data_IF_583246266953
#
_entry.id   IF_583246266953
#
_cell.length_a   1.000
_cell.length_b   1.000
_cell.length_c   1.000
_cell.angle_alpha   90.00
_cell.angle_beta   90.00
_cell.angle_gamma   90.00
#
_symmetry.space_group_name_H-M   'P 1'
#
loop_
_entity.id
_entity.type
_entity.pdbx_description
1 polymer ?
#
# COMPACT_ATOMS: atom_id res chain seq x y z
N UNK A 1 -0.97 -6.41 2.26
CA UNK A 1 -2.23 -7.03 2.41
C UNK A 1 -2.19 -7.76 4.16
N UNK A 2 -1.30 -8.51 4.41
CA UNK A 2 -1.49 -9.03 6.06
C UNK A 2 -1.04 -7.95 7.16
N UNK A 3 -0.10 -7.31 7.19
CA UNK A 3 0.35 -6.29 7.72
C UNK A 3 -0.75 -5.89 8.09
N UNK A 4 -1.78 -4.70 7.06
CA UNK A 4 -2.82 -4.12 7.08
C UNK A 4 -4.01 -4.52 8.20
N UNK A 5 -4.18 -5.80 7.92
CA UNK A 5 -5.09 -6.73 8.32
C UNK A 5 -4.72 -7.09 9.45
N UNK A 6 -3.88 -7.46 9.82
CA UNK A 6 -3.29 -7.97 11.09
C UNK A 6 -2.87 -6.40 12.53
N UNK A 7 -2.79 -5.16 11.70
CA UNK A 7 -2.61 -3.85 12.14
C UNK A 7 -4.51 -3.39 12.75
N UNK A 8 -5.60 -3.83 12.15
CA UNK A 8 -6.58 -3.35 12.38
C UNK A 8 -7.58 -4.72 13.40
N UNK A 9 -6.98 -5.92 13.03
CA UNK A 9 -7.44 -7.11 14.14
C UNK A 9 -6.54 -6.92 15.53
N UNK A 10 -5.19 -6.00 15.53
CA UNK A 10 -4.30 -6.42 16.83
C UNK A 10 -3.60 -7.47 16.81
N UNK A 11 -2.71 -7.57 17.58
CA UNK A 11 -1.29 -8.23 17.62
C UNK A 11 -1.97 -8.87 19.09
N UNK A 12 -2.33 -8.65 19.93
CA UNK A 12 -2.95 -9.10 21.21
C UNK A 12 -4.34 -10.56 20.75
N UNK A 13 -5.06 -10.66 19.84
CA UNK A 13 -5.74 -11.73 19.06
C UNK A 13 -4.59 -12.66 18.44
N UNK A 14 -3.24 -12.81 17.98
CA UNK A 14 -2.80 -13.75 17.16
C UNK A 14 -1.52 -13.89 18.20
N UNK A 15 -1.14 -13.17 19.33
CA UNK A 15 -0.13 -13.86 19.94
C UNK A 15 -0.16 -14.94 21.03
N UNK A 16 -1.53 -15.21 21.26
CA UNK A 16 -1.72 -16.74 21.60
C UNK A 16 -1.76 -18.10 20.56
N UNK A 17 -1.68 -17.47 18.99
CA UNK A 17 -1.86 -17.92 18.13
C UNK A 17 -0.91 -18.08 17.41
N UNK A 18 0.67 -17.13 17.73
CA UNK A 18 1.80 -17.72 16.72
C UNK A 18 2.17 -18.31 15.64
N UNK A 19 2.06 -19.46 16.46
CA UNK A 19 2.12 -21.18 15.63
C UNK A 19 1.44 -21.45 14.58
N UNK A 20 0.25 -20.73 14.33
CA UNK A 20 -0.58 -21.06 13.33
C UNK A 20 0.05 -20.25 12.32
N UNK A 21 0.36 -19.30 12.47
CA UNK A 21 1.34 -18.10 11.35
C UNK A 21 2.51 -18.85 10.86
N UNK A 22 3.64 -19.00 11.90
CA UNK A 22 4.34 -19.96 11.66
C UNK A 22 4.63 -21.42 10.90
N UNK A 23 3.54 -22.01 11.78
CA UNK A 23 3.38 -23.20 11.07
C UNK A 23 2.95 -22.85 9.04
N UNK A 24 2.12 -21.95 9.22
CA UNK A 24 1.91 -22.71 7.56
C UNK A 24 2.71 -21.71 7.15
N UNK A 25 3.87 -21.16 7.33
CA UNK A 25 5.36 -20.42 7.23
C UNK A 25 5.98 -21.41 6.46
N UNK A 26 5.99 -22.26 7.33
CA UNK A 26 6.91 -24.04 7.40
C UNK A 26 6.45 -24.89 6.38
N UNK A 27 4.97 -25.18 6.48
CA UNK A 27 4.46 -25.67 5.32
C UNK A 27 4.78 -25.11 3.87
N UNK A 28 4.55 -23.84 3.94
CA UNK A 28 4.92 -23.44 2.38
C UNK A 28 6.65 -22.98 1.96
N UNK A 29 7.48 -23.34 3.46
CA UNK A 29 8.85 -23.29 2.63
C UNK A 29 8.74 -25.01 2.36
N UNK A 30 8.37 -26.09 3.03
CA UNK A 30 8.34 -27.18 2.47
C UNK A 30 7.66 -27.59 1.46
N UNK A 31 6.73 -26.73 1.05
CA UNK A 31 5.94 -27.03 -0.30
C UNK A 31 6.86 -26.43 -1.33
N UNK A 32 7.71 -25.22 -0.87
CA UNK A 32 8.09 -24.83 -1.64
C UNK A 32 9.67 -25.22 -2.30
N UNK A 33 9.97 -26.37 -1.48
CA UNK A 33 11.50 -27.17 -1.55
C UNK A 33 10.88 -28.12 -2.62
N UNK A 34 9.39 -28.55 -2.21
CA UNK A 34 8.62 -29.88 -2.92
C UNK A 34 8.69 -29.93 -4.24
N UNK A 35 8.19 -27.90 -4.79
CA UNK A 35 7.85 -27.82 -5.56
C UNK A 35 9.13 -27.88 -6.58
N UNK A 36 10.64 -27.31 -5.95
CA UNK A 36 11.57 -26.75 -6.74
C UNK A 36 12.74 -27.82 -7.44
N UNK A 37 12.18 -29.16 -6.16
CA UNK A 37 13.39 -30.18 -6.44
C UNK A 37 12.85 -31.52 -6.26
N UNK A 38 11.29 -31.46 -6.27
CA UNK A 38 10.38 -32.55 -6.14
C UNK A 38 10.54 -33.29 -7.58
N UNK A 39 9.55 -34.52 -7.76
CA UNK A 39 9.46 -35.08 -9.11
C UNK A 39 8.87 -34.16 -10.06
N UNK A 40 9.09 -34.45 -11.15
CA UNK A 40 8.62 -33.00 -12.09
C UNK A 40 6.95 -32.68 -12.65
N UNK A 41 6.28 -34.22 -12.61
CA UNK A 41 5.30 -34.61 -13.08
C UNK A 41 4.32 -34.11 -11.74
N UNK A 42 4.55 -34.22 -10.83
CA UNK A 42 3.84 -33.57 -9.85
C UNK A 42 4.00 -31.88 -9.08
N UNK A 43 5.12 -31.69 -9.18
CA UNK A 43 5.31 -30.25 -8.91
C UNK A 43 4.78 -29.15 -9.87
N UNK A 44 5.08 -29.59 -11.32
CA UNK A 44 4.67 -28.57 -12.51
C UNK A 44 3.36 -28.68 -12.23
N UNK A 45 2.16 -29.52 -12.09
CA UNK A 45 0.82 -29.55 -11.76
C UNK A 45 0.69 -28.07 -10.56
N UNK A 46 1.39 -28.78 -9.61
CA UNK A 46 1.00 -27.92 -8.27
C UNK A 46 1.60 -26.18 -8.85
N UNK A 47 2.65 -26.14 -9.32
CA UNK A 47 2.82 -24.75 -9.69
C UNK A 47 2.15 -24.22 -10.71
N UNK A 48 1.36 -24.64 -12.10
CA UNK A 48 0.42 -24.14 -12.81
C UNK A 48 -1.17 -24.26 -11.77
N UNK A 49 -1.36 -24.83 -11.10
CA UNK A 49 -2.55 -24.59 -10.38
C UNK A 49 -2.21 -23.43 -8.94
N UNK A 50 -1.19 -22.89 -8.70
CA UNK A 50 -1.01 -21.91 -7.55
C UNK A 50 -0.89 -20.53 -8.59
N UNK A 51 0.11 -20.21 -9.65
CA UNK A 51 0.15 -19.73 -10.40
C UNK A 51 -1.15 -18.98 -10.92
N UNK A 52 -1.56 -19.64 -11.59
CA UNK A 52 -3.12 -19.81 -12.60
C UNK A 52 -4.19 -19.37 -11.28
N UNK A 53 -4.17 -19.53 -10.06
CA UNK A 53 -5.24 -19.18 -9.14
C UNK A 53 -4.47 -18.25 -8.96
N UNK A 54 -3.48 -17.71 -8.52
CA UNK A 54 -2.96 -16.41 -8.34
C UNK A 54 -3.05 -15.19 -8.96
N UNK A 55 -3.18 -15.75 -10.30
CA UNK A 55 -3.69 -14.84 -11.40
C UNK A 55 -5.01 -14.17 -11.76
N UNK A 56 -5.84 -15.15 -11.57
CA UNK A 56 -7.42 -14.98 -11.72
C UNK A 56 -7.83 -14.33 -10.64
N UNK A 57 -7.66 -15.29 -9.10
CA UNK A 57 -7.41 -14.68 -8.01
C UNK A 57 -7.37 -13.01 -8.31
N UNK A 58 -6.67 -12.41 -8.16
CA UNK A 58 -5.96 -11.35 -8.25
C UNK A 58 -6.95 -10.25 -9.49
N UNK A 59 -6.98 -10.50 -10.68
CA UNK A 59 -7.87 -10.45 -11.80
C UNK A 59 -8.95 -10.10 -11.30
N UNK A 60 -9.84 -11.29 -10.64
CA UNK A 60 -11.52 -11.06 -9.76
C UNK A 60 -10.99 -9.85 -9.22
N UNK A 61 -10.00 -9.80 -8.02
CA UNK A 61 -10.19 -9.25 -6.95
C UNK A 61 -9.86 -7.39 -7.54
N UNK A 62 -9.04 -7.01 -8.75
CA UNK A 62 -8.58 -5.91 -9.34
C UNK A 62 -10.31 -5.50 -9.97
N UNK A 63 -10.95 -6.48 -10.26
CA UNK A 63 -12.30 -6.06 -11.04
C UNK A 63 -13.25 -5.50 -9.71
N UNK A 64 -13.45 -6.18 -8.60
CA UNK A 64 -14.33 -5.84 -7.87
C UNK A 64 -14.04 -4.77 -7.43
N UNK A 65 -12.48 -4.23 -7.01
CA UNK A 65 -12.12 -2.90 -6.31
C UNK A 65 -12.10 -1.91 -7.05
N UNK A 66 -12.15 -2.36 -8.45
CA UNK A 66 -12.20 -1.46 -9.80
C UNK A 66 -13.81 -0.30 -9.92
N UNK A 67 -15.13 -1.19 -8.93
CA UNK A 67 -15.69 -0.48 -8.96
C UNK A 67 -16.10 0.36 -7.62
N UNK A 68 -15.00 0.42 -6.54
CA UNK A 68 -15.28 1.39 -5.44
C UNK A 68 -13.91 2.37 -6.26
N UNK A 69 -13.51 2.20 -6.51
CA UNK A 69 -12.35 3.45 -6.77
C UNK A 69 -12.93 4.37 -7.98
N UNK A 70 -13.39 5.44 -7.40
CA UNK A 70 -14.20 6.37 -7.95
C UNK A 70 -12.89 7.54 -8.80
N UNK A 71 -11.68 7.16 -8.60
CA UNK A 71 -10.70 7.77 -9.14
C UNK A 71 -9.47 7.66 -10.18
N UNK A 72 -9.85 5.93 -10.31
CA UNK A 72 -9.30 5.60 -11.01
C UNK A 72 -9.85 5.17 -12.54
N UNK A 73 -9.19 5.34 -13.98
CA UNK A 73 -9.35 5.32 -15.14
C UNK A 73 -10.16 3.57 -15.21
N UNK A 74 -11.11 3.21 -15.29
CA UNK A 74 -12.34 2.24 -15.26
C UNK A 74 -11.63 1.40 -16.01
N UNK A 75 -11.30 1.91 -17.39
CA UNK A 75 -11.37 1.29 -18.80
C UNK A 75 -9.85 0.54 -18.53
N UNK A 76 -8.65 1.45 -18.21
CA UNK A 76 -7.31 0.79 -17.82
C UNK A 76 -7.53 -0.36 -16.22
N UNK A 77 -8.39 0.05 -15.20
CA UNK A 77 -8.62 -1.34 -13.90
C UNK A 77 -8.89 -2.05 -14.90
N UNK A 78 -10.26 -2.41 -15.99
CA UNK A 78 -10.80 -3.36 -16.52
C UNK A 78 -10.19 -4.37 -17.59
N UNK A 79 -9.18 -3.38 -17.90
CA UNK A 79 -7.84 -3.86 -18.88
C UNK A 79 -6.73 -4.68 -18.21
N UNK A 80 -6.43 -4.13 -17.22
CA UNK A 80 -5.60 -4.79 -16.77
C UNK A 80 -5.91 -6.01 -15.15
N UNK A 81 -7.31 -6.15 -15.21
CA UNK A 81 -8.39 -7.14 -14.60
C UNK A 81 -8.72 -8.46 -15.42
N UNK A 82 -8.85 -8.07 -16.72
CA UNK A 82 -9.00 -8.94 -17.87
C UNK A 82 -7.82 -9.53 -18.17
N UNK A 83 -6.76 -8.62 -18.32
CA UNK A 83 -5.48 -9.08 -18.50
C UNK A 83 -4.86 -10.41 -17.52
N UNK A 84 -5.57 -10.19 -16.61
CA UNK A 84 -5.09 -11.34 -15.38
C UNK A 84 -6.08 -12.36 -15.04
N UNK A 85 -6.98 -11.70 -15.30
CA UNK A 85 -7.95 -13.13 -15.60
C UNK A 85 -7.82 -14.07 -16.91
N UNK A 86 -7.40 -13.32 -17.86
CA UNK A 86 -7.08 -14.05 -18.87
C UNK A 86 -6.14 -15.15 -18.66
N UNK A 87 -5.02 -14.76 -18.27
CA UNK A 87 -3.02 -14.80 -17.65
C UNK A 87 -3.65 -16.15 -16.62
N UNK A 88 -4.43 -16.12 -15.83
CA UNK A 88 -4.51 -16.88 -15.24
C UNK A 88 -5.36 -18.16 -15.75
N UNK A 89 -6.33 -17.87 -16.63
CA UNK A 89 -6.69 -19.00 -17.44
C UNK A 89 -6.22 -19.69 -18.34
N UNK A 90 -5.30 -18.73 -19.37
CA UNK A 90 -3.93 -19.80 -20.16
C UNK A 90 -3.00 -20.12 -19.34
N UNK A 91 -2.68 -19.78 -17.87
CA UNK A 91 -2.09 -21.31 -16.93
C UNK A 91 -2.61 -21.74 -16.45
N UNK A 92 -3.74 -22.00 -16.27
CA UNK A 92 -4.31 -22.97 -15.72
C UNK A 92 -4.97 -24.48 -17.05
N UNK A 93 -4.98 -23.40 -18.30
CA UNK A 93 -5.45 -24.17 -19.62
C UNK A 93 -4.05 -24.91 -20.48
N UNK A 94 -2.80 -23.79 -20.01
CA UNK A 94 -1.56 -24.66 -20.77
C UNK A 94 -0.78 -25.80 -19.58
N UNK A 95 -1.24 -26.03 -18.51
CA UNK A 95 -1.27 -27.21 -17.97
C UNK A 95 -0.98 -28.04 -18.98
N UNK A 96 -2.31 -28.43 -19.66
CA UNK A 96 -2.10 -29.69 -20.94
C UNK A 96 -1.55 -29.53 -22.00
N UNK A 97 -1.02 -28.08 -22.46
CA UNK A 97 -0.34 -28.45 -23.82
C UNK A 97 1.17 -28.27 -23.53
N UNK A 98 1.78 -27.06 -23.39
CA UNK A 98 2.89 -26.81 -23.41
C UNK A 98 3.66 -25.83 -21.94
N UNK A 99 4.85 -26.14 -21.66
CA UNK A 99 5.52 -25.14 -20.44
C UNK A 99 5.71 -24.02 -21.70
N UNK A 100 6.00 -23.78 -22.64
CA UNK A 100 6.92 -22.77 -23.17
C UNK A 100 5.59 -21.33 -22.98
N UNK A 101 3.95 -21.52 -22.82
CA UNK A 101 3.58 -20.13 -22.50
C UNK A 101 3.86 -19.57 -21.25
N UNK A 102 4.01 -20.81 -20.20
CA UNK A 102 4.21 -20.10 -18.92
C UNK A 102 5.57 -19.32 -18.51
N UNK A 103 6.55 -20.31 -19.51
CA UNK A 103 7.85 -19.46 -19.10
C UNK A 103 7.71 -18.30 -20.10
N UNK A 104 7.29 -17.88 -21.35
CA UNK A 104 7.09 -16.66 -21.65
C UNK A 104 6.62 -15.86 -20.70
N UNK A 105 5.50 -15.46 -20.53
CA UNK A 105 4.92 -15.25 -19.35
C UNK A 105 5.74 -14.61 -18.02
N UNK A 106 6.04 -15.72 -17.40
CA UNK A 106 7.14 -15.46 -16.50
C UNK A 106 8.33 -14.47 -16.87
N UNK A 107 8.97 -15.18 -17.95
CA UNK A 107 10.20 -14.27 -18.39
C UNK A 107 9.22 -12.91 -18.43
N UNK A 108 8.29 -12.33 -18.87
CA UNK A 108 7.20 -10.94 -19.23
C UNK A 108 7.21 -10.76 -17.89
N UNK A 109 6.54 -11.44 -17.24
CA UNK A 109 6.68 -10.69 -15.68
C UNK A 109 7.81 -10.82 -14.79
N UNK A 110 8.97 -11.07 -14.99
CA UNK A 110 10.22 -10.73 -14.53
C UNK A 110 10.65 -9.36 -15.60
N UNK A 111 10.66 -9.17 -16.40
CA UNK A 111 10.99 -8.20 -17.30
C UNK A 111 10.35 -7.02 -17.13
N UNK A 112 8.86 -6.81 -16.56
CA UNK A 112 8.40 -5.84 -16.34
C UNK A 112 8.43 -5.35 -14.57
N UNK A 113 8.81 -6.27 -13.60
CA UNK A 113 9.33 -5.92 -12.36
C UNK A 113 10.33 -5.31 -12.54
N UNK A 114 11.19 -5.91 -13.19
CA UNK A 114 12.27 -5.67 -13.28
C UNK A 114 12.86 -4.15 -13.74
N UNK A 115 12.01 -4.23 -14.70
CA UNK A 115 12.21 -2.60 -15.32
C UNK A 115 11.42 -1.71 -14.33
N UNK A 116 10.34 -1.59 -13.74
CA UNK A 116 9.24 -1.23 -12.70
C UNK A 116 10.22 -0.84 -11.58
N UNK A 117 11.12 -1.93 -10.85
CA UNK A 117 12.08 -1.38 -9.98
C UNK A 117 13.45 -0.99 -10.64
N UNK A 118 13.44 -0.84 -11.57
CA UNK A 118 14.95 0.43 -12.12
C UNK A 118 14.21 1.66 -12.06
N UNK A 119 13.30 1.70 -12.85
CA UNK A 119 12.71 3.24 -12.87
C UNK A 119 12.03 3.85 -11.39
N UNK A 120 11.69 2.73 -10.86
CA UNK A 120 11.57 3.71 -9.59
C UNK A 120 12.67 3.97 -8.73
N UNK A 121 13.77 3.09 -8.48
CA UNK A 121 15.20 3.53 -8.33
C UNK A 121 15.61 5.02 -8.84
N UNK A 122 15.32 5.54 -10.40
CA UNK A 122 15.69 6.35 -10.93
C UNK A 122 14.50 7.69 -10.40
N UNK A 123 13.87 7.66 -9.98
CA UNK A 123 12.89 9.11 -9.79
C UNK A 123 13.08 8.94 -8.29
N UNK A 124 13.02 8.19 -7.43
CA UNK A 124 13.00 8.48 -6.15
C UNK A 124 14.50 7.69 -5.36
N UNK A 125 15.07 8.07 -4.70
CA UNK A 125 16.30 7.03 -3.64
C UNK A 125 15.32 7.24 -2.14
N UNK A 126 15.53 6.09 -2.21
CA UNK A 126 14.95 5.68 -0.47
C UNK A 126 16.42 4.31 -0.03
N UNK A 127 15.85 4.76 1.50
CA UNK A 127 17.11 3.13 1.85
C UNK A 127 16.99 2.28 1.18
N UNK A 128 17.79 1.59 0.67
CA UNK A 128 17.97 0.23 0.30
C UNK A 128 17.81 0.23 -1.48
N UNK A 129 18.08 1.43 -2.05
CA UNK A 129 17.53 1.19 -3.58
C UNK A 129 18.86 0.65 -4.21
N UNK A 130 19.94 0.93 -3.65
CA UNK A 130 20.73 -0.75 -4.38
C UNK A 130 20.96 -1.80 -4.17
N UNK A 131 19.83 -2.47 -3.33
CA UNK A 131 19.39 -3.59 -3.18
C UNK A 131 18.48 -4.15 -4.41
N UNK A 132 17.23 -2.60 -4.37
CA UNK A 132 16.37 -3.06 -5.06
C UNK A 132 16.69 -3.00 -6.50
N UNK A 133 17.76 -2.18 -6.91
CA UNK A 133 18.12 -2.12 -8.46
C UNK A 133 19.03 -2.98 -8.47
N UNK A 134 19.89 -3.73 -8.40
CA UNK A 134 20.68 -5.12 -8.30
C UNK A 134 19.35 -6.03 -8.62
N UNK A 135 18.63 -6.37 -7.72
CA UNK A 135 17.59 -7.34 -7.85
C UNK A 135 16.47 -6.66 -9.13
N UNK A 136 16.00 -5.68 -9.57
CA UNK A 136 15.63 -5.45 -10.61
C UNK A 136 16.42 -5.54 -11.98
N UNK A 137 18.09 -5.79 -11.96
CA UNK A 137 19.19 -5.77 -13.02
C UNK A 137 18.96 -7.45 -13.31
N UNK A 138 18.84 -8.45 -11.67
CA UNK A 138 18.83 -9.87 -12.06
C UNK A 138 17.76 -9.93 -12.63
N UNK A 139 16.54 -9.53 -12.39
CA UNK A 139 14.88 -9.92 -13.16
C UNK A 139 15.17 -9.77 -14.14
N UNK A 140 15.69 -8.28 -15.25
CA UNK A 140 15.69 -7.84 -16.37
C UNK A 140 16.39 -8.91 -17.19
N UNK A 141 17.58 -9.66 -16.70
CA UNK A 141 18.89 -10.78 -17.42
C UNK A 141 18.02 -11.99 -17.26
N UNK A 142 17.37 -12.59 -16.04
CA UNK A 142 16.21 -13.73 -16.22
C UNK A 142 15.35 -13.52 -17.25
N UNK A 143 14.84 -13.02 -17.26
CA UNK A 143 13.53 -12.46 -18.02
C UNK A 143 13.81 -13.45 -20.08
N UNK A 144 14.84 -13.03 -20.80
CA UNK A 144 14.93 -13.47 -21.47
C UNK A 144 15.52 -14.78 -21.60
N UNK A 145 16.73 -15.18 -20.23
CA UNK A 145 16.80 -16.71 -19.82
C UNK A 145 15.74 -17.55 -19.76
N UNK A 146 15.03 -17.35 -19.00
CA UNK A 146 13.65 -17.80 -19.03
C UNK A 146 12.96 -18.24 -20.37
N UNK A 147 12.62 -17.00 -20.55
CA UNK A 147 11.92 -17.01 -22.32
C UNK A 147 12.44 -18.08 -23.68
N UNK A 148 13.99 -18.04 -23.38
CA UNK A 148 14.68 -19.08 -24.49
C UNK A 148 14.40 -20.42 -23.65
N UNK A 149 14.79 -21.03 -22.70
CA UNK A 149 14.38 -22.01 -22.10
C UNK A 149 15.99 -22.54 -21.78
N UNK A 150 16.91 -21.00 -21.47
CA UNK A 150 18.06 -20.96 -21.21
C UNK A 150 19.07 -20.23 -20.31
N UNK A 151 19.69 -20.60 -19.27
CA UNK A 151 20.58 -22.20 -19.09
C UNK A 151 19.91 -22.92 -18.48
N UNK A 152 18.58 -23.02 -17.82
CA UNK A 152 18.01 -23.93 -17.62
C UNK A 152 16.33 -24.40 -18.21
N UNK A 153 16.20 -25.35 -18.54
CA UNK A 153 14.89 -25.64 -19.25
C UNK A 153 13.32 -25.16 -18.90
N UNK A 154 12.45 -24.65 -19.19
CA UNK A 154 11.31 -24.53 -19.29
C UNK A 154 10.83 -25.14 -17.95
N UNK A 155 10.52 -26.41 -17.61
CA UNK A 155 9.96 -26.16 -16.05
C UNK A 155 11.21 -26.43 -15.66
N UNK A 156 12.40 -26.81 -15.23
CA UNK A 156 12.87 -26.18 -14.43
C UNK A 156 13.14 -25.15 -13.74
N UNK A 157 13.19 -23.96 -14.74
CA UNK A 157 12.80 -22.50 -14.06
C UNK A 157 11.68 -22.22 -14.37
N UNK A 158 10.72 -22.52 -14.03
CA UNK A 158 9.25 -22.06 -13.60
C UNK A 158 9.20 -23.07 -11.70
N UNK A 159 9.36 -24.12 -12.16
CA UNK A 159 9.31 -24.69 -10.72
C UNK A 159 10.69 -24.32 -9.39
N UNK A 160 11.65 -23.90 -10.19
CA UNK A 160 12.52 -23.08 -9.13
C UNK A 160 11.65 -21.85 -8.87
N UNK A 161 11.81 -20.84 -9.81
CA UNK A 161 11.10 -19.62 -9.61
C UNK A 161 9.66 -19.74 -8.53
N UNK A 162 9.01 -20.64 -8.87
CA UNK A 162 7.55 -20.75 -8.30
C UNK A 162 8.00 -21.73 -6.52
N UNK A 163 9.00 -22.57 -6.48
CA UNK A 163 9.52 -22.94 -5.46
C UNK A 163 10.34 -21.94 -4.66
N UNK A 164 10.93 -20.97 -5.25
CA UNK A 164 11.82 -20.04 -4.74
C UNK A 164 10.57 -19.05 -4.38
N UNK A 165 9.51 -18.50 -5.21
CA UNK A 165 8.69 -17.32 -4.09
C UNK A 165 7.91 -17.89 -3.48
N UNK A 166 7.29 -19.65 -2.52
CA UNK A 166 6.63 -19.73 -2.06
C UNK A 166 7.44 -19.84 -0.78
N UNK A 167 9.30 -20.80 -0.67
CA UNK A 167 9.72 -20.56 0.08
C UNK A 167 9.87 -18.84 1.28
N UNK A 168 10.23 -17.96 0.11
CA UNK A 168 10.39 -16.70 0.60
C UNK A 168 8.92 -16.16 1.06
N UNK A 169 8.21 -16.16 0.81
CA UNK A 169 6.85 -15.87 1.35
C UNK A 169 6.61 -17.16 2.83
N UNK A 170 6.52 -17.88 2.71
CA UNK A 170 6.23 -19.15 3.83
C UNK A 170 7.87 -18.36 5.13
N UNK A 171 9.32 -18.36 4.48
CA UNK A 171 10.24 -17.53 5.22
C UNK A 171 9.49 -16.13 5.75
N UNK A 172 8.76 -15.36 5.39
CA UNK A 172 8.46 -14.21 6.12
C UNK A 172 7.32 -14.45 6.55
N UNK A 173 6.58 -15.33 6.53
CA UNK A 173 4.96 -15.76 7.57
C UNK A 173 6.00 -16.61 8.49
N UNK A 174 6.92 -17.15 8.80
CA UNK A 174 7.59 -17.84 9.78
C UNK A 174 8.42 -16.94 10.64
N UNK A 175 9.04 -16.27 9.82
CA UNK A 175 9.75 -14.59 10.80
C UNK A 175 8.58 -14.26 11.22
N UNK A 176 7.55 -13.48 10.66
CA UNK A 176 6.23 -12.92 11.44
C UNK A 176 5.63 -13.22 12.11
N UNK A 177 4.98 -14.56 12.08
CA UNK A 177 4.50 -15.66 13.32
C UNK A 177 5.42 -15.58 14.74
N UNK A 178 6.91 -15.80 14.31
CA UNK A 178 7.50 -16.05 15.63
C UNK A 178 7.93 -14.54 16.19
N UNK A 179 7.70 -13.23 15.58
CA UNK A 179 7.58 -12.08 15.88
C UNK A 179 6.59 -11.83 16.88
N UNK A 180 5.24 -12.54 16.64
CA UNK A 180 4.20 -12.27 17.57
C UNK A 180 4.70 -12.82 18.95
N UNK A 181 5.57 -13.98 19.22
CA UNK A 181 5.71 -14.65 20.36
C UNK A 181 7.57 -13.56 21.11
N UNK A 182 7.55 -12.88 20.35
CA UNK A 182 9.01 -11.94 21.47
C UNK A 182 7.73 -10.43 21.58
N UNK A 183 7.10 -10.22 20.82
CA UNK A 183 6.38 -8.78 20.82
C UNK A 183 6.01 -8.57 22.76
N UNK A 184 6.68 -8.28 23.13
CA UNK A 184 5.78 -7.57 24.44
C UNK A 184 4.46 -7.57 25.25
N UNK A 185 3.62 -8.01 25.76
CA UNK A 185 2.15 -7.23 25.37
C UNK A 185 1.98 -6.07 25.36
N UNK A 186 2.81 -4.91 25.80
CA UNK A 186 2.31 -3.03 26.07
C UNK A 186 2.55 -2.87 24.60
N UNK A 187 3.65 -3.34 23.95
CA UNK A 187 4.07 -2.87 22.66
C UNK A 187 2.67 -3.36 21.47
N UNK A 188 2.73 -2.23 20.69
CA UNK A 188 1.82 -1.67 18.89
C UNK A 188 2.93 -2.72 18.64
N UNK A 189 1.64 -3.72 17.72
CA UNK A 189 1.87 -3.99 16.38
C UNK A 189 3.38 -3.50 15.46
N UNK A 190 2.90 -2.25 15.78
CA UNK A 190 3.55 -1.40 14.58
C UNK A 190 5.33 -1.32 14.72
N UNK A 191 5.37 -1.65 16.35
CA UNK A 191 6.86 -1.95 16.80
C UNK A 191 7.91 -3.04 15.86
N UNK A 192 7.15 -4.02 15.05
CA UNK A 192 7.54 -5.39 14.56
C UNK A 192 8.75 -4.82 13.44
N UNK A 193 9.72 -5.22 13.16
CA UNK A 193 10.46 -4.63 12.12
C UNK A 193 10.17 -4.75 11.00
N UNK A 194 8.93 -5.73 10.08
CA UNK A 194 8.15 -5.45 8.65
C UNK A 194 7.09 -4.38 8.68
N UNK A 195 6.98 -3.68 9.94
CA UNK A 195 6.17 -2.07 9.92
C UNK A 195 7.46 -1.16 9.92
N UNK A 196 8.92 -1.38 10.72
CA UNK A 196 9.55 -0.37 10.83
C UNK A 196 9.94 -0.07 9.73
N UNK A 197 10.70 -0.36 7.84
CA UNK A 197 11.06 -0.30 6.89
C UNK A 197 11.92 0.82 6.53
N UNK A 198 11.15 1.94 7.17
CA UNK A 198 11.26 3.47 6.27
C UNK A 198 11.40 4.49 8.53
N UNK A 199 11.19 3.48 9.20
CA UNK A 199 11.51 4.15 10.68
C UNK A 199 10.13 5.06 10.32
N UNK A 200 9.06 5.10 9.97
CA UNK A 200 7.67 5.87 10.34
C UNK A 200 6.89 5.72 11.80
N UNK A 201 7.24 4.16 11.97
CA UNK A 201 6.66 3.56 13.46
C UNK A 201 7.52 3.87 14.39
N UNK A 202 9.21 4.81 14.53
CA UNK A 202 9.94 4.67 15.24
C UNK A 202 9.99 4.62 17.14
N UNK A 203 8.27 5.70 16.63
CA UNK A 203 7.46 6.20 17.78
C UNK A 203 6.22 5.65 17.95
N UNK A 204 6.03 4.26 17.83
CA UNK A 204 4.79 3.20 17.50
C UNK A 204 4.68 3.46 19.10
N UNK A 205 3.15 3.36 19.24
CA UNK A 205 2.61 3.01 20.64
C UNK A 205 3.28 2.07 21.63
N UNK A 206 4.05 2.56 23.06
CA UNK A 206 4.04 1.39 24.27
C UNK A 206 2.61 1.83 25.30
N UNK A 207 2.22 0.77 25.65
CA UNK A 207 0.62 0.89 26.22
C UNK A 207 0.59 -0.07 27.42
N UNK A 208 1.41 0.43 28.67
CA UNK A 208 1.15 -0.51 29.97
C UNK A 208 -0.40 -0.43 30.55
N UNK A 209 -0.67 -1.85 30.61
CA UNK A 209 -2.19 -2.44 30.39
C UNK A 209 -2.74 -2.40 29.37
N UNK A 210 -4.16 -3.07 29.78
CA UNK A 210 -4.80 -2.82 28.26
C UNK A 210 -5.52 -1.80 27.78
N UNK A 211 -6.12 -1.56 26.49
CA UNK A 211 -6.64 -0.76 26.07
C UNK A 211 -8.14 -0.41 26.77
N UNK A 212 -8.17 1.45 26.73
CA UNK A 212 -9.47 1.39 27.66
C UNK A 212 -10.71 0.84 26.92
N UNK A 213 -11.67 0.90 27.62
CA UNK A 213 -13.02 0.30 26.66
C UNK A 213 -13.07 1.44 25.79
N UNK A 214 -13.73 1.18 24.45
CA UNK A 214 -14.46 2.55 23.46
C UNK A 214 -15.73 3.38 24.36
N UNK A 215 -14.66 4.61 24.62
CA UNK A 215 -15.99 5.62 24.65
C UNK A 215 -16.43 6.08 23.50
N UNK A 216 -17.38 5.62 23.84
CA UNK A 216 -19.17 5.74 22.64
C UNK A 216 -19.17 7.60 22.81
N UNK A 217 -18.72 8.36 23.88
CA UNK A 217 -19.52 9.66 23.84
C UNK A 217 -18.12 10.14 23.90
N UNK A 218 -16.95 9.81 23.04
CA UNK A 218 -15.75 10.83 22.94
C UNK A 218 -16.02 10.76 21.23
N UNK A 219 -15.69 12.38 20.76
CA UNK A 219 -15.88 12.48 19.63
C UNK A 219 -14.81 12.05 18.54
N UNK A 220 -15.70 11.82 17.07
CA UNK A 220 -15.10 10.48 16.26
C UNK A 220 -13.50 11.08 15.89
N UNK A 221 -12.15 10.59 15.76
CA UNK A 221 -10.92 11.24 15.01
C UNK A 221 -11.39 11.58 13.11
N UNK A 222 -11.13 12.63 13.54
CA UNK A 222 -11.52 13.62 12.36
C UNK A 222 -10.16 13.66 11.78
N UNK A 223 -9.96 13.12 10.16
CA UNK A 223 -8.92 13.34 9.30
C UNK A 223 -9.02 14.46 8.56
N UNK A 224 -8.09 15.67 7.72
CA UNK A 224 -8.31 16.84 7.40
C UNK A 224 -7.27 16.53 6.29
N UNK A 225 -7.86 16.78 5.28
CA UNK A 225 -6.60 16.84 4.12
C UNK A 225 -6.94 18.00 2.63
N UNK A 226 -5.46 18.28 2.29
CA UNK A 226 -5.82 19.78 1.80
C UNK A 226 -4.77 18.66 0.66
N UNK A 227 -5.54 18.53 -0.94
CA UNK A 227 -5.53 17.74 -1.54
C UNK A 227 -4.97 18.74 -2.61
N UNK A 228 -3.70 18.91 -3.51
CA UNK A 228 -2.37 19.45 -4.15
C UNK A 228 -3.99 20.44 -5.40
N UNK A 229 -4.67 19.45 -5.95
CA UNK A 229 -5.71 19.80 -6.94
C UNK A 229 -6.78 20.79 -6.01
N UNK A 230 -7.07 20.88 -4.88
CA UNK A 230 -8.11 21.20 -3.74
C UNK A 230 -7.29 22.61 -3.72
N UNK A 231 -6.09 22.96 -3.70
CA UNK A 231 -5.29 24.22 -3.15
C UNK A 231 -4.61 24.71 -4.44
N UNK A 232 -4.51 24.26 -5.49
CA UNK A 232 -3.89 24.96 -6.62
C UNK A 232 -4.72 25.85 -7.01
N UNK A 233 -4.38 27.07 -7.27
CA UNK A 233 -5.11 28.36 -8.18
C UNK A 233 -5.21 27.74 -9.73
N UNK A 234 -6.37 27.15 -10.30
CA UNK A 234 -6.51 27.00 -11.74
C UNK A 234 -5.29 25.88 -11.94
N UNK A 235 -5.05 24.77 -11.91
CA UNK A 235 -3.98 23.99 -11.80
C UNK A 235 -3.39 23.57 -13.37
N UNK A 236 -2.98 23.12 -14.07
CA UNK A 236 -2.40 22.59 -15.03
C UNK A 236 -2.65 21.07 -15.14
N UNK A 237 -3.53 20.51 -15.95
CA UNK A 237 -4.00 18.84 -15.82
C UNK A 237 -2.59 18.35 -16.11
N UNK A 238 -1.54 18.01 -15.27
CA UNK A 238 -0.55 16.95 -15.89
C UNK A 238 -1.69 15.13 -15.08
N UNK A 239 -1.51 14.43 -15.96
CA UNK A 239 -2.80 13.28 -15.88
C UNK A 239 -1.76 12.59 -13.99
N UNK A 240 -1.03 12.67 -13.99
CA UNK A 240 -0.21 11.52 -13.22
C UNK A 240 0.54 12.68 -11.81
N UNK A 241 0.83 13.80 -11.92
CA UNK A 241 1.86 14.38 -11.14
C UNK A 241 0.99 15.40 -10.09
N UNK A 242 0.06 15.97 -10.67
CA UNK A 242 -1.35 16.87 -9.66
C UNK A 242 -1.87 16.24 -8.55
N UNK A 243 -1.77 14.86 -8.26
CA UNK A 243 -2.53 14.44 -7.59
C UNK A 243 -1.82 13.54 -6.59
N UNK A 244 -0.28 13.10 -6.72
CA UNK A 244 0.57 11.88 -6.11
C UNK A 244 1.80 13.10 -5.87
N UNK A 245 2.37 13.97 -6.17
CA UNK A 245 3.24 14.74 -5.98
C UNK A 245 3.02 15.56 -5.37
N UNK A 246 2.96 16.77 -6.56
CA UNK A 246 2.46 18.30 -6.34
C UNK A 246 1.77 18.87 -7.17
N UNK A 247 0.61 19.56 -7.22
CA UNK A 247 0.22 20.64 -8.26
C UNK A 247 0.81 21.65 -8.48
N UNK A 248 0.96 22.21 -9.57
CA UNK A 248 1.82 23.55 -10.24
C UNK A 248 0.61 24.72 -10.76
N UNK A 249 0.42 25.67 -10.25
CA UNK A 249 -0.16 26.85 -10.21
C UNK A 249 0.39 27.22 -11.72
N UNK A 250 -0.30 27.61 -11.88
CA UNK A 250 -0.01 28.77 -13.02
C UNK A 250 0.91 29.78 -13.39
N UNK A 251 1.19 30.26 -11.96
CA UNK A 251 2.10 31.09 -12.02
C UNK A 251 3.76 30.13 -11.51
N UNK A 252 3.69 28.93 -11.30
CA UNK A 252 4.92 27.80 -11.41
C UNK A 252 5.32 27.52 -10.31
N UNK A 253 4.28 28.32 -9.25
CA UNK A 253 4.76 27.33 -7.72
C UNK A 253 3.92 26.09 -7.14
N UNK A 254 4.29 25.31 -6.48
CA UNK A 254 4.12 23.88 -6.13
C UNK A 254 2.96 23.90 -5.26
N UNK A 255 2.40 23.51 -5.12
CA UNK A 255 1.29 23.00 -4.39
C UNK A 255 1.57 21.43 -3.95
N UNK A 256 1.75 20.94 -2.45
CA UNK A 256 1.98 19.56 -1.74
C UNK A 256 0.83 19.20 -0.92
N UNK A 257 0.32 20.06 -0.55
CA UNK A 257 -1.29 19.57 0.18
C UNK A 257 -0.35 19.57 1.69
N UNK A 258 -1.83 19.15 2.18
CA UNK A 258 -1.60 19.04 3.92
C UNK A 258 -2.44 17.52 4.36
N UNK A 259 -1.56 17.40 5.61
CA UNK A 259 -3.14 16.28 6.15
C UNK A 259 -2.61 16.74 7.59
N UNK A 260 -4.01 16.70 8.26
CA UNK A 260 -3.68 16.50 9.99
C UNK A 260 -4.79 15.88 10.36
N UNK A 261 -4.87 15.61 11.76
CA UNK A 261 -5.63 14.60 12.48
C UNK A 261 -6.28 15.43 13.54
N UNK A 262 -7.38 14.98 13.91
CA UNK A 262 -8.47 15.94 14.88
C UNK A 262 -8.94 15.20 15.88
N UNK A 263 -8.62 14.82 17.58
CA UNK A 263 -9.87 14.54 18.49
C UNK A 263 -10.32 15.92 18.99
N UNK A 264 -11.32 16.67 19.17
CA UNK A 264 -11.63 17.68 19.65
C UNK A 264 -12.16 17.25 21.29
N UNK A 265 -12.13 17.90 22.34
CA UNK A 265 -10.86 19.36 22.02
C UNK A 265 -9.70 19.23 22.30
N UNK A 266 -9.29 17.89 22.99
CA UNK A 266 -7.97 17.02 23.06
C UNK A 266 -6.75 17.35 22.16
N UNK A 267 -6.76 16.70 21.14
CA UNK A 267 -5.54 16.78 20.01
C UNK A 267 -5.82 17.05 18.98
N UNK A 268 -4.82 17.73 18.30
CA UNK A 268 -4.59 18.16 16.57
C UNK A 268 -2.91 17.79 16.51
N UNK A 269 -3.03 17.26 15.33
CA UNK A 269 -1.73 16.50 14.89
C UNK A 269 -1.87 17.27 13.74
N UNK A 270 -0.32 17.80 12.97
CA UNK A 270 -0.26 18.70 12.17
C UNK A 270 1.10 19.10 12.02
N UNK A 271 2.20 18.66 10.87
CA UNK A 271 3.54 19.11 11.32
C UNK A 271 3.92 19.68 9.59
N UNK A 272 4.44 20.93 10.12
CA UNK A 272 4.87 21.80 8.54
C UNK A 272 6.51 21.96 8.83
N UNK A 273 7.21 22.27 7.69
CA UNK A 273 8.25 22.55 7.50
C UNK A 273 8.30 24.34 8.50
N UNK A 274 9.23 24.45 9.04
CA UNK A 274 8.80 25.61 9.68
C UNK A 274 9.94 27.16 8.48
N UNK A 275 10.17 26.98 7.73
CA UNK A 275 10.78 27.81 6.37
C UNK A 275 10.30 27.03 5.10
N UNK A 276 9.86 27.89 4.69
CA UNK A 276 9.05 26.95 3.33
C UNK A 276 10.26 27.04 1.99
N UNK A 277 9.57 25.62 1.84
CA UNK A 277 10.87 24.73 1.06
C UNK A 277 10.77 25.35 -0.53
N UNK A 278 11.95 26.27 -0.48
CA UNK A 278 12.13 27.15 -1.75
C UNK A 278 12.91 26.36 -2.74
N UNK A 279 12.17 26.16 -4.02
CA UNK A 279 12.67 25.18 -4.44
C UNK A 279 13.42 25.65 -6.26
N UNK A 280 14.63 25.69 -5.81
CA UNK A 280 15.79 26.47 -6.94
C UNK A 280 14.86 26.72 -8.21
N UNK A 281 14.70 28.12 -8.75
CA UNK A 281 14.09 27.96 -10.51
C UNK A 281 15.23 27.68 -11.46
N UNK A 282 15.96 27.64 -11.55
CA UNK A 282 17.47 27.05 -12.49
C UNK A 282 17.68 25.80 -12.09
N UNK A 283 17.48 25.37 -11.39
CA UNK A 283 17.39 23.68 -11.45
C UNK A 283 16.57 22.48 -11.90
N UNK A 284 17.21 21.13 -12.82
CA UNK A 284 16.38 20.65 -13.72
C UNK A 284 15.36 19.90 -12.37
N UNK A 285 14.29 20.13 -12.55
CA UNK A 285 12.72 19.89 -11.97
C UNK A 285 12.91 18.51 -10.96
N UNK A 286 13.43 17.51 -11.10
CA UNK A 286 14.03 16.36 -10.91
C UNK A 286 14.66 15.90 -10.10
N UNK A 287 15.95 16.90 -10.23
CA UNK A 287 16.92 17.39 -9.59
C UNK A 287 16.98 17.54 -8.08
N UNK A 288 16.07 19.26 -8.36
CA UNK A 288 15.76 19.82 -7.29
C UNK A 288 14.70 18.96 -6.42
N UNK A 289 14.12 17.78 -7.30
CA UNK A 289 13.15 17.26 -5.97
C UNK A 289 14.11 16.08 -5.40
N UNK A 290 14.99 15.72 -5.89
CA UNK A 290 15.81 14.41 -5.27
C UNK A 290 17.05 15.51 -4.31
N UNK A 291 17.47 16.79 -4.15
CA UNK A 291 18.15 17.49 -3.40
C UNK A 291 17.08 17.43 -2.25
N UNK A 292 15.94 18.41 -2.20
CA UNK A 292 14.88 18.70 -1.30
C UNK A 292 14.78 16.84 -0.50
N UNK A 293 14.84 16.12 -1.18
CA UNK A 293 14.36 15.12 -0.60
C UNK A 293 15.47 14.62 0.25
N UNK A 294 16.16 14.66 0.37
CA UNK A 294 17.80 14.55 1.04
C UNK A 294 17.73 15.56 2.35
N UNK A 295 17.22 16.57 2.15
CA UNK A 295 17.28 17.88 2.93
C UNK A 295 16.38 17.67 4.40
N UNK A 296 17.14 17.44 5.87
CA UNK A 296 16.78 17.62 7.10
C UNK A 296 16.28 19.38 7.57
N UNK A 297 15.79 19.59 7.64
CA UNK A 297 15.53 20.96 8.59
C UNK A 297 14.67 20.92 9.87
N UNK A 298 13.98 22.27 10.32
CA UNK A 298 13.38 22.19 11.59
C UNK A 298 11.96 22.39 11.40
N UNK A 299 10.88 21.49 11.98
CA UNK A 299 9.66 21.47 11.62
C UNK A 299 8.64 22.51 12.90
N UNK A 300 7.50 22.42 12.60
CA UNK A 300 6.77 23.24 13.43
C UNK A 300 5.42 22.01 13.24
N UNK A 301 4.83 22.40 14.98
CA UNK A 301 3.68 21.52 15.35
C UNK A 301 2.56 22.72 14.97
N UNK A 302 1.09 22.46 14.58
CA UNK A 302 0.39 23.42 14.98
C UNK A 302 -0.66 23.08 15.98
N UNK A 303 -1.61 23.86 16.62
CA UNK A 303 -2.29 23.26 17.95
C UNK A 303 -3.71 22.93 17.68
N UNK A 304 -4.33 23.38 16.65
CA UNK A 304 -5.53 23.35 15.54
C UNK A 304 -6.10 23.69 14.49
N UNK A 305 -7.18 23.04 14.05
CA UNK A 305 -7.63 23.17 12.44
C UNK A 305 -7.82 24.65 12.24
N UNK A 306 -8.90 25.16 13.40
CA UNK A 306 -9.07 26.68 13.31
C UNK A 306 -7.76 27.45 12.98
N UNK A 307 -6.64 27.24 13.81
CA UNK A 307 -5.41 28.09 13.35
C UNK A 307 -5.18 27.60 12.27
N UNK A 308 -5.43 26.59 11.39
CA UNK A 308 -4.10 26.22 10.25
C UNK A 308 -5.29 26.91 9.09
N UNK A 309 -6.56 26.97 9.50
CA UNK A 309 -7.70 27.73 8.58
C UNK A 309 -7.58 29.34 8.43
N UNK A 310 -7.35 29.54 9.40
CA UNK A 310 -6.84 31.35 9.47
C UNK A 310 -5.56 31.50 9.00
N UNK A 311 -4.44 30.78 8.79
CA UNK A 311 -3.17 30.73 8.64
C UNK A 311 -3.18 30.19 7.18
N UNK A 312 -4.16 29.60 6.26
CA UNK A 312 -4.22 29.38 5.37
C UNK A 312 -5.16 28.85 4.17
N UNK A 313 -5.93 27.89 4.82
CA UNK A 313 -7.00 27.53 4.26
C UNK A 313 -7.73 26.57 4.56
N UNK A 314 -9.48 26.24 4.73
CA UNK A 314 -9.85 24.93 4.96
C UNK A 314 -9.64 23.69 4.31
N UNK A 315 -9.83 22.35 4.83
CA UNK A 315 -9.15 21.40 4.24
C UNK A 315 -10.72 21.28 2.82
N UNK A 316 -10.13 20.75 1.73
CA UNK A 316 -11.06 20.12 1.30
C UNK A 316 -12.04 19.11 1.32
N UNK A 317 -11.29 18.17 2.12
CA UNK A 317 -11.77 16.77 2.38
C UNK A 317 -11.64 16.61 4.19
N UNK A 318 -12.77 15.98 4.51
CA UNK A 318 -12.87 15.61 5.96
C UNK A 318 -13.62 14.32 6.10
N UNK A 319 -12.79 13.64 6.94
CA UNK A 319 -13.40 12.19 6.97
C UNK A 319 -13.29 11.80 8.30
N UNK A 320 -14.38 11.27 8.73
CA UNK A 320 -14.77 11.02 10.80
C UNK A 320 -14.78 9.17 10.44
N UNK A 321 -13.54 8.60 11.21
CA UNK A 321 -13.75 7.65 12.29
C UNK A 321 -14.52 7.63 13.76
N UNK A 322 -15.51 6.97 13.51
CA UNK A 322 -16.17 7.12 14.82
C UNK A 322 -15.66 6.05 15.88
N UNK A 323 -14.61 4.71 15.18
CA UNK A 323 -14.39 3.91 16.39
C UNK A 323 -12.98 3.98 15.91
N UNK A 324 -12.00 4.07 17.14
CA UNK A 324 -10.37 4.22 17.11
C UNK A 324 -10.29 4.12 18.69
N UNK A 325 -8.56 4.46 19.06
CA UNK A 325 -8.06 4.32 20.08
C UNK A 325 -7.84 5.50 20.23
N UNK A 326 -8.31 6.51 21.11
CA UNK A 326 -7.43 7.53 21.73
C UNK A 326 -6.47 7.55 22.37
N UNK A 327 -6.20 6.61 23.26
CA UNK A 327 -5.22 6.13 24.16
C UNK A 327 -3.84 5.99 23.25
N UNK A 328 -3.90 5.36 22.40
CA UNK A 328 -2.99 4.67 20.89
C UNK A 328 -2.49 5.95 20.71
N UNK A 329 -3.43 6.65 19.42
CA UNK A 329 -3.05 7.86 19.00
C UNK A 329 -2.21 8.50 19.89
N UNK A 330 -2.65 9.40 21.20
CA UNK A 330 -2.06 10.27 22.07
C UNK A 330 -0.37 9.78 22.45
N UNK A 331 -0.41 8.16 22.82
CA UNK A 331 0.63 7.41 22.94
C UNK A 331 1.92 7.64 21.94
N UNK A 332 1.08 7.83 20.69
CA UNK A 332 1.72 7.83 19.20
C UNK A 332 2.31 9.39 19.36
N UNK A 333 1.28 10.09 19.41
CA UNK A 333 1.82 11.67 19.47
C UNK A 333 3.18 12.38 19.98
N UNK A 334 2.41 12.00 21.69
CA UNK A 334 3.88 12.17 22.56
C UNK A 334 5.04 11.50 22.23
N UNK A 335 5.35 10.67 21.76
CA UNK A 335 6.66 9.96 21.49
C UNK A 335 6.83 10.75 19.96
N UNK A 336 5.89 11.09 18.76
CA UNK A 336 6.81 11.75 17.79
C UNK A 336 6.90 13.16 17.97
N UNK A 337 6.17 14.03 18.60
CA UNK A 337 6.55 15.52 19.05
C UNK A 337 7.87 15.44 19.75
N UNK A 338 8.10 14.37 20.39
CA UNK A 338 9.57 14.90 21.23
C UNK A 338 10.49 15.34 20.34
N UNK A 339 10.56 15.26 18.66
CA UNK A 339 11.48 15.40 17.50
C UNK A 339 10.81 16.54 16.65
N UNK A 340 10.85 17.54 16.55
CA UNK A 340 10.64 18.55 15.82
C UNK A 340 11.05 18.65 14.15
N UNK A 341 11.95 17.47 14.01
CA UNK A 341 12.86 16.92 12.38
C UNK A 341 11.43 17.29 11.71
N UNK A 342 11.47 18.20 10.79
CA UNK A 342 11.12 17.91 9.41
C UNK A 342 11.56 17.47 8.30
N UNK A 343 11.71 16.27 7.65
CA UNK A 343 12.09 15.53 6.61
C UNK A 343 10.79 15.18 5.19
N UNK A 344 11.08 15.38 3.85
CA UNK A 344 10.10 15.71 3.00
C UNK A 344 9.48 14.51 2.34
N UNK A 345 10.14 13.75 2.67
CA UNK A 345 10.10 11.98 2.50
C UNK A 345 9.86 11.22 3.34
N UNK A 346 10.07 11.48 4.60
CA UNK A 346 10.49 10.33 5.93
C UNK A 346 9.81 11.17 6.89
N UNK A 347 9.27 12.90 7.43
CA UNK A 347 8.57 13.14 8.47
C UNK A 347 8.07 14.86 7.87
N UNK A 348 7.09 14.26 7.34
CA UNK A 348 6.40 15.15 6.83
C UNK A 348 4.76 14.95 7.42
N UNK A 349 3.57 15.85 7.07
CA UNK A 349 2.25 15.85 7.61
C UNK A 349 2.00 14.56 7.18
N UNK A 350 1.76 13.78 6.11
CA UNK A 350 1.48 12.98 5.60
C UNK A 350 1.91 11.67 6.43
N UNK A 351 2.97 11.66 6.55
CA UNK A 351 3.60 10.81 7.25
C UNK A 351 3.10 10.70 8.48
N UNK A 352 2.87 11.39 9.55
CA UNK A 352 2.85 11.40 10.84
C UNK A 352 1.05 10.95 11.17
N UNK A 353 0.35 12.12 10.07
CA UNK A 353 -0.88 11.44 9.38
C UNK A 353 -1.60 10.27 9.85
N UNK A 354 -0.78 9.51 8.04
CA UNK A 354 -0.71 7.85 8.63
C UNK A 354 -0.26 7.08 9.57
N UNK A 355 0.95 7.49 9.95
CA UNK A 355 0.98 6.66 11.10
C UNK A 355 0.36 6.71 12.81
N UNK A 356 -0.36 7.82 13.01
CA UNK A 356 -0.88 8.35 13.82
C UNK A 356 -2.53 7.68 13.75
N UNK A 357 -2.96 7.61 12.23
CA UNK A 357 -4.21 6.90 11.95
C UNK A 357 -4.23 5.32 11.87
N UNK A 358 -2.80 4.84 11.87
CA UNK A 358 -2.44 3.26 12.10
C UNK A 358 -2.38 3.12 13.56
N UNK A 359 -1.68 4.05 14.21
CA UNK A 359 -1.94 3.66 15.53
C UNK A 359 -3.28 3.50 16.05
N UNK A 360 -4.45 4.44 16.04
CA UNK A 360 -5.55 4.85 16.78
C UNK A 360 -6.26 3.15 16.10
N UNK A 361 -5.99 2.92 14.61
CA UNK A 361 -6.84 1.69 14.48
C UNK A 361 -6.73 0.25 14.85
N UNK A 362 -5.65 0.18 15.25
CA UNK A 362 -4.58 -0.78 16.15
C UNK A 362 -5.84 -1.36 16.88
N UNK A 363 -6.22 -3.05 16.26
CA UNK A 363 -7.41 -3.75 17.22
C UNK A 363 -8.34 -3.06 17.19
N UNK A 364 -9.42 -1.79 16.79
CA UNK A 364 -10.27 -1.72 16.12
C UNK A 364 -11.18 -2.85 15.94
N UNK A 365 -10.77 -3.80 14.86
CA UNK A 365 -11.55 -5.05 14.36
C UNK A 365 -10.25 -6.52 15.40
N UNK A 366 -10.92 -6.21 16.35
CA UNK A 366 -10.82 -7.18 17.71
C UNK A 366 -11.84 -8.11 17.72
N UNK A 367 -11.22 -9.04 18.16
CA UNK A 367 -12.37 -9.98 18.66
C UNK A 367 -12.45 -11.68 18.31
N UNK A 368 -13.61 -12.19 18.36
CA UNK A 368 -13.50 -14.17 18.97
C UNK A 368 -12.99 -14.64 18.35
N UNK A 369 -13.11 -13.99 16.91
CA UNK A 369 -13.08 -15.08 15.76
C UNK A 369 -12.05 -14.21 14.70
N UNK A 370 -11.04 -14.07 14.43
CA UNK A 370 -9.52 -13.22 14.37
C UNK A 370 -9.42 -13.32 12.79
N UNK A 371 -9.15 -15.38 13.18
CA UNK A 371 -8.76 -15.79 11.86
C UNK A 371 -9.94 -16.08 10.26
N UNK A 372 -11.41 -15.82 10.76
CA UNK A 372 -12.18 -15.80 10.24
C UNK A 372 -12.37 -14.26 9.68
N UNK A 373 -12.33 -13.01 10.44
CA UNK A 373 -11.89 -11.90 10.19
C UNK A 373 -10.59 -11.34 9.24
N UNK A 374 -9.44 -12.00 9.37
CA UNK A 374 -8.30 -12.03 8.92
C UNK A 374 -8.84 -12.63 7.14
N UNK A 375 -9.43 -13.74 6.84
CA UNK A 375 -9.88 -14.28 5.88
C UNK A 375 -10.79 -13.29 5.48
N UNK A 376 -11.96 -12.72 5.61
CA UNK A 376 -13.06 -11.46 5.26
C UNK A 376 -11.81 -10.58 4.78
N UNK A 377 -10.88 -9.88 5.79
CA UNK A 377 -10.27 -9.07 5.39
C UNK A 377 -9.54 -8.95 3.68
N UNK A 378 -8.88 -9.94 3.99
CA UNK A 378 -8.08 -10.82 2.54
C UNK A 378 -9.05 -10.48 1.24
N UNK A 379 -9.97 -10.57 1.27
CA UNK A 379 -11.40 -10.42 0.37
C UNK A 379 -11.52 -9.35 0.19
N UNK A 380 -11.16 -8.67 1.00
CA UNK A 380 -12.34 -7.36 0.53
C UNK A 380 -11.68 -6.09 -0.10
N UNK A 381 -11.97 -6.22 -1.18
CA UNK A 381 -11.14 -5.20 -2.16
C UNK A 381 -10.92 -3.74 -1.32
N UNK A 382 -11.49 -2.84 -0.80
CA UNK A 382 -10.85 -1.71 0.08
C UNK A 382 -9.92 -1.79 0.83
N UNK A 383 -9.94 -3.01 1.20
CA UNK A 383 -8.51 -3.20 2.00
C UNK A 383 -7.38 -3.07 0.70
N UNK A 384 -7.52 -4.12 -0.21
CA UNK A 384 -6.38 -3.71 -1.62
C UNK A 384 -6.38 -2.33 -1.78
N UNK A 385 -7.07 -1.83 -2.20
CA UNK A 385 -6.88 0.00 -2.12
C UNK A 385 -6.28 0.82 -1.02
N UNK A 386 -5.88 0.09 0.18
CA UNK A 386 -5.30 0.82 0.97
C UNK A 386 -4.11 0.24 1.10
N UNK A 387 -3.99 -1.12 1.33
CA UNK A 387 -2.23 -1.63 0.50
C UNK A 387 -1.70 -0.98 -0.47
N UNK A 388 -2.64 -0.84 -1.36
CA UNK A 388 -1.95 0.00 -2.81
C UNK A 388 -1.27 1.28 -2.56
N UNK A 389 -2.32 2.38 -1.68
CA UNK A 389 -1.47 3.31 -1.57
C UNK A 389 -0.38 3.52 -0.14
N UNK A 390 -0.63 2.45 0.71
CA UNK A 390 0.25 2.24 1.64
C UNK A 390 1.75 1.88 0.77
N UNK A 391 1.56 1.09 -0.19
CA UNK A 391 2.85 0.31 -0.80
C UNK A 391 3.72 1.09 -1.82
N UNK A 392 2.91 2.25 -2.22
CA UNK A 392 2.84 3.47 -3.21
C UNK A 392 3.71 4.42 -2.32
N UNK A 393 3.27 4.39 -0.93
CA UNK A 393 3.72 5.39 -0.44
C UNK A 393 5.12 5.39 0.52
N UNK A 394 5.57 3.93 0.58
CA UNK A 394 6.53 2.90 0.96
C UNK A 394 7.44 3.48 0.06
N UNK A 395 7.01 2.81 -1.43
CA UNK A 395 8.06 3.23 -2.42
C UNK A 395 8.89 4.53 -2.86
N UNK A 396 8.03 5.46 -2.24
CA UNK A 396 8.20 7.57 -2.56
C UNK A 396 8.48 7.79 -1.00
N UNK A 397 6.93 8.63 -0.46
CA UNK A 397 6.68 9.21 0.21
C UNK A 397 4.91 9.09 0.46
N UNK A 398 4.61 9.25 1.60
CA UNK A 398 3.13 9.82 1.75
C UNK A 398 2.77 10.87 1.63
N UNK A 399 2.19 10.86 0.63
CA UNK A 399 1.42 12.71 0.18
C UNK A 399 0.09 12.67 0.54
N UNK A 400 -0.51 14.23 0.61
CA UNK A 400 -1.51 14.03 0.96
C UNK A 400 -2.36 13.31 0.01
N UNK A 401 -2.46 12.91 -1.19
CA UNK A 401 -3.54 12.69 -2.65
C UNK A 401 -3.13 10.98 -2.03
N UNK A 402 -1.81 10.32 -1.79
CA UNK A 402 -1.81 9.00 -0.87
C UNK A 402 -2.47 8.52 0.32
N UNK A 403 -2.24 9.87 1.09
CA UNK A 403 -2.90 9.38 2.28
C UNK A 403 -4.43 9.79 2.12
N UNK A 404 -5.05 10.32 1.49
CA UNK A 404 -6.60 10.50 1.38
C UNK A 404 -6.62 9.57 0.96
N UNK A 405 -5.94 8.45 0.06
CA UNK A 405 -7.19 7.19 -1.08
C UNK A 405 -6.70 6.12 0.20
N UNK A 406 -5.70 6.29 0.82
CA UNK A 406 -5.47 5.26 2.38
C UNK A 406 -6.47 5.09 3.03
N UNK A 407 -6.64 6.49 3.65
CA UNK A 407 -7.95 7.15 4.81
C UNK A 407 -9.02 6.39 4.24
N UNK A 408 -9.82 7.39 3.03
CA UNK A 408 -11.29 6.37 2.48
C UNK A 408 -11.20 5.25 2.38
N UNK A 409 -9.86 4.38 1.87
CA UNK A 409 -10.31 3.26 1.82
C UNK A 409 -10.36 2.32 3.20
N UNK A 410 -9.65 2.83 4.40
CA UNK A 410 -9.81 2.51 5.24
C UNK A 410 -11.02 2.71 6.17
N UNK A 411 -11.54 3.97 6.22
CA UNK A 411 -13.20 4.22 6.19
C UNK A 411 -13.96 3.03 5.79
N UNK A 412 -13.59 2.94 4.48
CA UNK A 412 -14.79 2.12 3.98
C UNK A 412 -14.88 0.57 4.42
N UNK A 413 -13.59 0.02 4.50
CA UNK A 413 -13.37 -1.58 5.36
C UNK A 413 -13.97 -0.85 7.05
N UNK A 414 -13.71 -0.16 8.01
CA UNK A 414 -14.11 -0.17 9.27
C UNK A 414 -16.07 0.22 9.14
N UNK A 415 -16.43 0.81 8.29
CA UNK A 415 -17.57 1.12 7.53
C UNK A 415 -18.20 0.42 6.78
N UNK A 416 -18.03 -0.86 6.57
CA UNK A 416 -18.36 -1.39 5.33
C UNK A 416 -19.88 -1.42 4.96
N UNK A 417 -20.38 -0.25 3.84
CA UNK A 417 -21.22 -0.02 2.99
C UNK A 417 -21.90 -1.64 2.68
N UNK A 418 -22.99 -1.85 2.72
CA UNK A 418 -23.59 -3.09 2.40
C UNK A 418 -23.90 -3.19 0.92
N UNK A 419 -22.98 -2.97 0.44
CA UNK A 419 -23.22 -2.93 -1.42
C UNK A 419 -22.45 -4.70 -1.61
N UNK A 420 -23.38 -5.81 -2.13
CA UNK A 420 -23.39 -6.81 -2.62
C UNK A 420 -22.23 -6.91 -3.62
N UNK A 421 -21.19 -7.89 -3.87
CA UNK A 421 -20.22 -8.28 -4.74
C UNK A 421 -20.56 -7.85 -6.23
N UNK A 422 -21.63 -8.43 -6.50
CA UNK A 422 -22.17 -8.61 -8.23
C UNK A 422 -23.02 -7.41 -8.37
N UNK A 423 -23.26 -6.52 -7.26
CA UNK A 423 -23.37 -5.22 -7.91
C UNK A 423 -22.49 -4.44 -7.73
N UNK A 424 -21.39 -4.76 -6.78
CA UNK A 424 -19.60 -4.24 -7.47
C UNK A 424 -19.44 -4.22 -8.99
N UNK A 425 -19.60 -5.49 -9.10
CA UNK A 425 -19.04 -5.95 -10.63
C UNK A 425 -20.06 -5.38 -11.53
N UNK A 426 -21.18 -5.27 -11.68
CA UNK A 426 -21.83 -4.58 -12.68
C UNK A 426 -21.77 -3.27 -12.70
N UNK A 427 -21.58 -2.70 -11.88
CA UNK A 427 -21.14 -0.80 -11.53
C UNK A 427 -19.76 -1.10 -12.30
N UNK A 428 -18.86 -1.40 -11.96
CA UNK A 428 -17.39 -1.65 -12.80
C UNK A 428 -17.30 -1.76 -14.05
N UNK A 429 -18.18 -2.65 -14.67
CA UNK A 429 -18.32 -2.99 -16.07
C UNK A 429 -19.09 -1.93 -16.59
N UNK A 430 -20.43 -1.12 -16.10
CA UNK A 430 -20.81 -0.36 -16.38
C UNK A 430 -20.22 1.09 -16.98
N UNK A 431 -19.60 1.05 -15.81
CA UNK A 431 -18.22 2.67 -15.59
C UNK A 431 -17.17 2.38 -16.80
N UNK A 432 -16.41 0.96 -16.96
CA UNK A 432 -15.92 1.10 -17.86
C UNK A 432 -16.21 1.28 -19.52
N UNK A 433 -17.42 0.77 -19.54
CA UNK A 433 -18.09 0.91 -20.83
C UNK A 433 -18.72 2.30 -21.43
N UNK A 434 -18.82 2.93 -20.41
CA UNK A 434 -18.88 4.45 -20.74
C UNK A 434 -17.90 5.50 -20.98
N UNK A 435 -16.24 4.96 -20.31
CA UNK A 435 -15.26 5.32 -20.04
C UNK A 435 -14.80 4.99 -21.77
N UNK A 436 -14.58 4.09 -21.76
CA UNK A 436 -14.70 3.51 -23.97
C UNK A 436 -15.40 4.51 -24.64
N UNK A 437 -16.92 4.65 -24.60
CA UNK A 437 -17.63 5.40 -25.44
C UNK A 437 -17.00 6.80 -25.32
N UNK A 438 -16.90 7.57 -24.30
CA UNK A 438 -15.84 8.96 -24.21
C UNK A 438 -14.43 8.90 -24.80
N UNK A 439 -14.11 7.87 -25.25
CA UNK A 439 -12.64 7.90 -25.64
C UNK A 439 -12.77 7.93 -27.27
N UNK A 440 -14.22 6.85 -27.43
CA UNK A 440 -14.03 6.96 -28.81
C UNK A 440 -14.44 8.00 -29.26
N UNK A 441 -15.51 8.76 -28.76
CA UNK A 441 -15.44 10.23 -29.32
C UNK A 441 -14.78 11.37 -29.31
N UNK A 442 -13.80 11.60 -28.28
CA UNK A 442 -12.42 12.21 -28.37
C UNK A 442 -11.81 12.32 -29.65
N UNK A 443 -11.51 10.89 -29.79
CA UNK A 443 -10.90 10.28 -31.14
C UNK A 443 -10.89 10.58 -32.69
N UNK A 444 -12.74 11.47 -32.57
CA UNK A 444 -13.18 11.11 -34.03
C UNK A 444 -13.70 12.36 -34.14
N UNK A 445 -12.89 13.68 -33.16
CA UNK A 445 -12.85 15.52 -33.61
C UNK A 445 -11.63 15.81 -32.99
N UNK A 446 -10.43 14.69 -33.29
CA UNK A 446 -9.09 14.67 -33.63
C UNK A 446 -8.48 15.04 -34.68
#
# INVERSE_FOLDING_TARGET
MFQLAFILIGAKAFRGKWYIVAGLGVALILLGLFVAFGPPSHALLIAHALLGTLFLSNGILVALGGATAQDRSPLRAFLKSGGLVLMGGLVLIAAFWTPVALAVALGLALAVDGAFRITSTLVILFPGWRVVMLIGGIEILAAPMVALGWPLSYETAILLATGLMLALFGRFLLEFGLSFRTLPPEFSILNLPYFAGRGWYAHAPILVGDDDPEDQNRPPLTVYVWTPAGVATDPERTLLMDRYLAAVDKDGSYSTGHSALEVKPDLYISHYPSEELAIPENMNKLSSLQSLADTTQKGEFHDSYEGDVDWWCAADVRLEFPRYSYRRLLAFWLGYSQDSTYHLTNRNCSVVAAAGLDAALEGVLAGKRPWLRLLSLLLDPDLWGAVLARNRATAMTWTPGLFHDYARALGRVLQPTKMPWITRLKWFVYRARLSARTFGRKGKHA
#
